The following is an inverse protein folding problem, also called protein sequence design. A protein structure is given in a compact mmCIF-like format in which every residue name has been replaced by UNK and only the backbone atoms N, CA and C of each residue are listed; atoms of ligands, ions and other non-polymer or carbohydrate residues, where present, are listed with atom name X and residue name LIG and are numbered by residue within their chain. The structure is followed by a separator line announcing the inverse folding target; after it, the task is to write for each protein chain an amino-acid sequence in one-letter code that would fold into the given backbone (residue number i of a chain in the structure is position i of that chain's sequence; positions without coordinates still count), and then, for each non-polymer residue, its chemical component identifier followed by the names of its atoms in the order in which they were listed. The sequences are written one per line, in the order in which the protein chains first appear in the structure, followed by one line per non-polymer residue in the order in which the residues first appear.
data_IF_925767546948
#
_entry.id   IF_925767546948
#
_cell.length_a   1.000
_cell.length_b   1.000
_cell.length_c   1.000
_cell.angle_alpha   90.00
_cell.angle_beta   90.00
_cell.angle_gamma   90.00
#
_symmetry.space_group_name_H-M   'P 1'
#
loop_
_entity.id
_entity.type
_entity.pdbx_description
1 polymer ?
#
# COMPACT_ATOMS: atom_id res chain seq x y z
N UNK A 1 -18.03 11.28 0.28
CA UNK A 1 -18.46 10.26 0.66
C UNK A 1 -19.95 10.35 1.62
N UNK A 2 -20.80 11.13 1.13
CA UNK A 2 -22.01 11.77 1.80
C UNK A 2 -22.49 10.46 1.43
N UNK A 3 -22.94 10.17 0.26
CA UNK A 3 -24.28 8.80 -0.21
C UNK A 3 -24.04 7.74 0.26
N UNK A 4 -22.70 6.96 0.88
CA UNK A 4 -22.29 6.17 1.65
C UNK A 4 -23.09 6.21 3.06
N UNK A 5 -23.76 5.18 2.94
CA UNK A 5 -24.34 4.96 4.40
C UNK A 5 -22.84 4.47 5.31
N UNK A 6 -23.37 4.64 6.62
CA UNK A 6 -22.21 4.35 7.87
C UNK A 6 -22.38 2.58 7.45
N UNK A 7 -21.21 2.21 7.78
CA UNK A 7 -20.53 0.82 8.12
C UNK A 7 -20.54 -0.22 7.03
N UNK A 8 -21.14 0.85 6.10
CA UNK A 8 -21.25 0.32 4.65
C UNK A 8 -20.10 -0.64 3.76
N UNK A 9 -19.06 -0.11 3.98
CA UNK A 9 -17.52 -0.46 3.44
C UNK A 9 -16.54 -1.32 4.16
N UNK A 10 -16.18 -2.03 3.59
CA UNK A 10 -14.99 -3.25 3.73
C UNK A 10 -13.69 -3.05 3.51
N UNK A 11 -13.75 -2.23 3.05
CA UNK A 11 -11.72 -1.57 2.43
C UNK A 11 -12.04 -0.42 1.56
N UNK A 12 -11.20 0.73 2.10
CA UNK A 12 -10.60 2.13 1.48
C UNK A 12 -9.10 1.78 1.22
N UNK A 13 -8.73 2.15 -0.01
CA UNK A 13 -7.47 2.19 -0.59
C UNK A 13 -7.24 3.70 -0.89
N UNK A 14 -6.64 3.98 -0.50
CA UNK A 14 -6.69 5.28 -0.82
C UNK A 14 -4.75 6.06 -0.83
N UNK A 15 -4.69 7.44 -1.59
CA UNK A 15 -3.30 8.41 -1.03
C UNK A 15 -3.92 9.23 -0.82
N UNK A 16 -3.09 10.32 -0.13
CA UNK A 16 -3.72 12.19 0.51
C UNK A 16 -3.38 12.95 -0.83
N UNK A 17 -4.08 14.05 -1.13
CA UNK A 17 -3.10 14.60 -2.15
C UNK A 17 -2.26 15.23 -1.25
N UNK A 18 -0.82 15.99 -2.15
CA UNK A 18 0.37 15.62 -1.07
C UNK A 18 0.82 17.01 -1.05
N UNK A 19 0.08 18.36 -0.94
CA UNK A 19 0.29 19.34 -0.79
C UNK A 19 1.15 19.96 -1.24
N UNK A 20 1.53 19.54 -2.65
CA UNK A 20 2.95 19.93 -3.80
C UNK A 20 2.67 21.04 -4.71
N UNK A 21 1.19 21.96 -4.59
CA UNK A 21 1.37 23.09 -5.38
C UNK A 21 0.91 22.50 -6.93
N UNK A 22 0.28 21.48 -6.57
CA UNK A 22 -0.35 20.54 -8.05
C UNK A 22 -1.90 21.25 -7.99
N UNK A 23 -2.00 22.30 -9.25
CA UNK A 23 -3.34 22.28 -9.60
C UNK A 23 -4.73 21.35 -9.30
N UNK A 24 -5.09 20.86 -8.45
CA UNK A 24 -6.55 20.33 -8.75
C UNK A 24 -7.44 21.01 -8.82
N UNK A 25 -8.45 20.58 -9.56
CA UNK A 25 -9.36 21.64 -10.42
C UNK A 25 -10.21 22.48 -9.37
N UNK A 26 -10.42 21.97 -7.75
CA UNK A 26 -11.44 22.20 -6.57
C UNK A 26 -10.30 22.43 -5.69
N UNK A 27 -8.86 22.41 -5.26
CA UNK A 27 -7.98 22.47 -4.54
C UNK A 27 -7.14 23.18 -4.62
N UNK A 28 -6.71 24.51 -3.44
CA UNK A 28 -5.50 24.93 -3.27
C UNK A 28 -4.39 23.69 -2.41
N UNK A 29 -3.98 23.26 -3.42
CA UNK A 29 -2.36 22.84 -3.40
C UNK A 29 -1.42 23.52 -2.38
N UNK A 30 -1.50 24.26 -1.64
CA UNK A 30 -0.37 25.01 -0.88
C UNK A 30 -1.06 25.86 0.57
N UNK A 31 -2.00 24.71 1.03
CA UNK A 31 -2.02 25.22 2.46
C UNK A 31 -1.08 24.71 3.83
N UNK A 32 -1.12 25.94 4.83
CA UNK A 32 -0.12 25.44 5.70
C UNK A 32 -0.30 24.07 6.10
N UNK A 33 0.45 23.43 6.68
CA UNK A 33 0.74 22.19 7.47
C UNK A 33 -0.73 21.77 8.17
N UNK A 34 -0.98 22.79 9.28
CA UNK A 34 -1.96 22.42 10.22
C UNK A 34 -3.73 22.07 9.60
N UNK A 35 -3.74 23.62 8.33
CA UNK A 35 -4.93 22.96 7.72
C UNK A 35 -4.75 21.74 6.71
N UNK A 36 -3.79 21.44 6.04
CA UNK A 36 -3.67 20.48 5.37
C UNK A 36 -4.00 19.25 6.56
N UNK A 37 -2.96 19.04 7.46
CA UNK A 37 -3.76 17.98 8.51
C UNK A 37 -5.16 18.10 9.22
N UNK A 38 -5.73 18.92 9.57
CA UNK A 38 -6.88 19.05 9.46
C UNK A 38 -8.01 18.35 8.43
N UNK A 39 -8.11 18.96 7.00
CA UNK A 39 -8.44 18.70 6.11
C UNK A 39 -8.19 16.88 5.69
N UNK A 40 -6.91 16.41 5.85
CA UNK A 40 -6.93 14.96 6.09
C UNK A 40 -7.82 14.61 7.08
N UNK A 41 -7.81 15.17 8.25
CA UNK A 41 -8.33 14.44 9.61
C UNK A 41 -10.02 14.34 9.36
N UNK A 42 -10.57 15.13 8.29
CA UNK A 42 -11.72 15.27 7.88
C UNK A 42 -12.22 14.46 6.99
N UNK A 43 -11.48 14.00 6.36
CA UNK A 43 -11.13 12.41 5.22
C UNK A 43 -10.85 11.06 6.02
N UNK A 44 -10.52 11.22 7.29
CA UNK A 44 -9.74 9.98 7.82
C UNK A 44 -11.31 10.04 8.75
N UNK A 45 -12.14 11.16 9.27
CA UNK A 45 -13.83 10.76 9.88
C UNK A 45 -14.54 9.91 8.92
N UNK A 46 -14.81 10.60 7.36
CA UNK A 46 -15.47 10.06 7.00
C UNK A 46 -15.38 8.68 6.53
N UNK A 47 -14.03 8.53 6.77
CA UNK A 47 -13.78 6.76 5.88
C UNK A 47 -14.12 6.15 7.39
N UNK A 48 -13.62 6.48 8.47
CA UNK A 48 -14.44 5.63 9.71
C UNK A 48 -15.35 5.45 10.09
N UNK A 49 -16.29 6.43 9.72
CA UNK A 49 -18.07 6.05 9.39
C UNK A 49 -18.20 5.22 8.51
N UNK A 50 -17.85 5.38 6.86
CA UNK A 50 -18.48 4.56 6.29
C UNK A 50 -18.08 2.75 6.22
N UNK A 51 -16.83 2.82 6.85
CA UNK A 51 -15.85 1.57 7.35
C UNK A 51 -16.55 0.46 8.45
N UNK A 52 -16.95 -0.33 7.74
CA UNK A 52 -17.66 -1.30 8.90
C UNK A 52 -16.93 -2.05 10.17
N UNK A 53 -17.18 -2.06 11.28
CA UNK A 53 -16.12 -2.61 12.11
C UNK A 53 -14.89 -4.13 11.41
N UNK A 54 -13.91 -3.79 11.89
CA UNK A 54 -12.60 -4.30 10.88
C UNK A 54 -12.26 -4.16 10.04
N UNK A 55 -13.32 -3.37 9.03
CA UNK A 55 -13.12 -3.05 8.27
C UNK A 55 -11.49 -2.05 8.23
N UNK A 56 -10.72 -1.85 6.86
CA UNK A 56 -9.65 -1.39 6.77
C UNK A 56 -9.54 -0.41 6.08
N UNK A 57 -8.56 0.66 6.38
CA UNK A 57 -8.24 1.72 6.19
C UNK A 57 -6.47 1.51 5.16
N UNK A 58 -6.43 1.66 3.97
CA UNK A 58 -4.91 1.48 3.17
C UNK A 58 -4.76 2.74 2.74
N UNK A 59 -3.43 3.29 3.43
CA UNK A 59 -3.07 4.98 2.55
C UNK A 59 -1.69 4.21 2.34
N UNK A 60 -1.47 4.68 0.89
CA UNK A 60 -0.40 5.09 0.00
C UNK A 60 0.35 6.12 0.33
N UNK A 61 1.46 6.54 0.57
CA UNK A 61 1.39 7.66 0.77
C UNK A 61 3.58 7.59 0.03
N UNK A 62 3.41 8.36 -0.63
CA UNK A 62 4.94 8.69 -1.15
C UNK A 62 5.58 9.50 -0.54
N UNK A 63 6.82 9.66 -0.67
CA UNK A 63 8.04 10.76 0.36
C UNK A 63 7.86 11.41 -0.83
N UNK A 64 7.33 12.78 -1.37
CA UNK A 64 7.44 14.06 -1.99
C UNK A 64 7.39 14.93 -1.03
N UNK A 65 8.79 16.04 -1.77
CA UNK A 65 9.45 17.51 -1.11
C UNK A 65 10.19 17.02 -0.02
N UNK A 66 11.23 17.24 -0.07
CA UNK A 66 12.43 17.27 0.46
C UNK A 66 12.77 18.83 0.89
N UNK A 67 11.75 19.99 1.16
CA UNK A 67 12.19 21.13 1.14
C UNK A 67 11.03 21.96 2.15
N UNK A 68 11.14 21.61 3.15
CA UNK A 68 12.25 20.78 3.94
C UNK A 68 10.86 19.53 4.01
N UNK A 69 11.92 18.10 4.36
CA UNK A 69 11.46 16.61 4.13
C UNK A 69 10.56 16.60 5.08
N UNK A 70 8.82 16.33 4.88
CA UNK A 70 7.77 16.05 5.33
C UNK A 70 7.79 14.83 5.97
N UNK A 71 7.57 14.24 6.83
CA UNK A 71 7.38 12.52 6.97
C UNK A 71 6.14 12.65 7.39
N UNK A 72 5.56 12.56 6.12
CA UNK A 72 4.14 12.96 6.32
C UNK A 72 3.23 11.33 6.51
N UNK A 73 3.88 10.20 6.11
CA UNK A 73 3.52 8.95 6.96
C UNK A 73 3.53 9.03 8.29
N UNK A 74 4.11 9.74 9.14
CA UNK A 74 4.64 9.95 10.45
C UNK A 74 2.98 10.54 11.10
N UNK A 75 2.98 11.61 10.41
CA UNK A 75 2.42 12.58 10.63
C UNK A 75 0.80 12.03 10.63
N UNK A 76 0.56 11.60 9.49
CA UNK A 76 -0.72 11.04 9.42
C UNK A 76 -1.36 10.05 10.68
N UNK A 77 -0.10 8.71 10.38
CA UNK A 77 0.15 8.17 12.15
C UNK A 77 -0.54 8.27 12.83
N UNK A 78 0.04 9.41 13.40
CA UNK A 78 -0.02 10.58 14.74
C UNK A 78 -1.60 10.22 15.21
N UNK A 79 -2.05 11.53 13.91
CA UNK A 79 -3.44 12.27 13.82
C UNK A 79 -4.34 10.83 14.15
N UNK A 80 -4.10 9.72 13.51
CA UNK A 80 -5.07 8.58 13.00
C UNK A 80 -5.01 7.59 14.89
N UNK A 81 -4.11 7.80 15.49
CA UNK A 81 -3.48 7.51 16.97
C UNK A 81 -3.98 8.30 17.98
N UNK A 82 -3.87 9.84 17.74
CA UNK A 82 -4.66 11.13 18.57
C UNK A 82 -6.17 10.56 18.50
N UNK A 83 -6.80 10.58 17.30
CA UNK A 83 -8.15 10.56 17.22
C UNK A 83 -8.41 9.19 17.85
N UNK A 84 -7.77 8.19 17.65
CA UNK A 84 -8.22 7.29 18.92
C UNK A 84 -8.62 7.25 20.35
N UNK A 85 -7.44 8.02 20.25
CA UNK A 85 -7.14 8.21 22.13
C UNK A 85 -7.91 9.86 22.76
N UNK A 86 -8.17 10.57 21.71
CA UNK A 86 -9.19 11.80 22.15
C UNK A 86 -10.42 11.79 21.86
N UNK A 87 -11.07 11.18 20.29
CA UNK A 87 -12.35 11.46 19.95
C UNK A 87 -12.91 10.18 19.69
N UNK A 88 -12.56 8.96 19.84
CA UNK A 88 -13.17 7.48 20.22
C UNK A 88 -13.53 7.09 18.82
N UNK A 89 -12.32 7.77 18.13
CA UNK A 89 -12.07 6.98 16.62
C UNK A 89 -11.09 5.53 16.75
N UNK A 90 -12.15 4.86 17.12
CA UNK A 90 -10.87 3.90 18.01
C UNK A 90 -9.67 3.11 16.25
N UNK A 91 -9.01 3.27 15.76
CA UNK A 91 -8.32 3.03 14.73
C UNK A 91 -7.12 1.95 15.45
N UNK A 92 -6.98 1.31 14.69
CA UNK A 92 -5.82 0.43 15.52
C UNK A 92 -4.74 0.08 13.91
N UNK A 93 -3.78 0.48 14.36
CA UNK A 93 -2.65 -0.17 13.41
C UNK A 93 -2.38 -1.55 13.11
N UNK A 94 -2.61 -1.79 12.31
CA UNK A 94 -2.21 -3.56 11.69
C UNK A 94 -0.82 -3.72 11.31
N UNK A 95 -0.33 -2.60 10.85
CA UNK A 95 1.22 -2.65 10.36
C UNK A 95 1.51 -1.70 8.88
N UNK A 96 2.42 -1.81 8.48
CA UNK A 96 2.80 -1.44 7.01
C UNK A 96 3.53 -1.71 6.09
N UNK A 97 3.26 -1.68 5.03
CA UNK A 97 4.08 -2.03 3.46
C UNK A 97 4.77 -0.82 3.08
N UNK A 98 6.12 -1.45 2.71
CA UNK A 98 7.18 -0.60 2.01
C UNK A 98 6.96 -1.38 0.66
N UNK A 99 6.16 -0.55 0.12
CA UNK A 99 6.57 -0.80 -1.66
C UNK A 99 7.67 -0.14 -2.33
N UNK A 100 8.60 -0.73 -2.51
CA UNK A 100 9.57 -0.73 -2.94
C UNK A 100 9.67 -0.95 -4.68
N UNK A 101 9.96 0.21 -5.13
CA UNK A 101 9.71 0.88 -6.90
C UNK A 101 11.14 0.72 -7.16
N UNK A 102 11.81 0.13 -6.59
CA UNK A 102 13.11 -0.09 -7.29
C UNK A 102 13.65 1.23 -7.39
N UNK A 103 15.19 1.16 -8.34
CA UNK A 103 16.22 2.54 -8.74
C UNK A 103 14.63 2.77 -9.96
N UNK A 104 13.99 2.28 -9.86
CA UNK A 104 12.93 2.88 -11.42
C UNK A 104 12.14 3.95 -11.52
N UNK A 105 11.77 4.64 -9.87
CA UNK A 105 11.03 5.78 -9.47
C UNK A 105 12.17 6.37 -9.18
N UNK A 106 12.40 7.73 -9.66
CA UNK A 106 13.08 8.84 -9.73
C UNK A 106 14.34 8.63 -10.38
N UNK A 107 14.36 8.97 -11.59
CA UNK A 107 16.16 9.74 -12.42
C UNK A 107 16.32 11.06 -11.50
N UNK A 108 15.77 11.07 -10.28
CA UNK A 108 16.30 12.56 -9.57
C UNK A 108 17.61 12.52 -8.72
N UNK A 109 18.63 13.04 -9.51
CA UNK A 109 19.65 12.78 -8.97
C UNK A 109 19.87 14.35 -8.24
N UNK A 110 18.98 14.21 -7.13
CA UNK A 110 19.12 15.32 -6.06
C UNK A 110 20.63 14.72 -4.93
N UNK A 111 21.37 14.23 -5.56
CA UNK A 111 22.48 14.18 -4.32
C UNK A 111 22.89 14.51 -3.36
N UNK A 112 22.29 15.52 -3.09
CA UNK A 112 22.99 16.88 -1.97
C UNK A 112 24.13 17.32 -2.80
N UNK A 113 24.97 17.40 -1.63
CA UNK A 113 26.65 17.29 -1.89
C UNK A 113 26.97 16.18 -2.22
N UNK A 114 27.16 15.97 -3.74
CA UNK A 114 27.84 14.55 -4.47
C UNK A 114 28.92 14.54 -3.72
N UNK A 115 29.27 12.77 -3.07
CA UNK A 115 30.13 12.23 -2.42
C UNK A 115 31.15 12.51 -1.45
N UNK A 116 30.21 13.83 -0.98
CA UNK A 116 30.92 14.85 0.45
C UNK A 116 29.60 14.76 1.63
N UNK A 117 30.43 14.75 2.58
CA UNK A 117 29.74 14.58 4.03
C UNK A 117 28.87 16.22 4.47
N UNK A 118 29.12 16.88 3.66
CA UNK A 118 28.59 18.07 3.88
C UNK A 118 26.62 18.58 3.75
N UNK A 119 26.30 17.81 2.95
CA UNK A 119 24.71 17.29 2.97
C UNK A 119 24.46 16.32 2.30
N UNK A 120 24.67 14.98 2.58
CA UNK A 120 24.47 13.86 1.88
C UNK A 120 22.23 13.32 1.88
N UNK A 121 22.01 13.27 0.75
CA UNK A 121 20.53 13.27 0.99
C UNK A 121 20.07 11.92 0.13
N UNK A 122 19.33 11.22 1.43
CA UNK A 122 18.60 10.21 0.95
C UNK A 122 17.50 10.31 -0.75
N UNK A 123 17.75 8.79 -1.28
CA UNK A 123 17.14 8.47 -2.37
C UNK A 123 15.79 7.91 -1.92
N UNK A 124 14.86 8.58 -2.03
CA UNK A 124 13.44 8.40 -1.81
C UNK A 124 12.91 6.89 -3.06
N UNK A 125 13.03 5.61 -2.68
CA UNK A 125 13.08 4.26 -3.74
C UNK A 125 11.61 3.77 -3.26
N UNK A 126 10.79 4.00 -1.93
CA UNK A 126 9.96 3.65 -1.75
C UNK A 126 8.63 4.50 -1.21
N UNK A 127 7.33 4.18 -1.39
CA UNK A 127 6.12 4.59 -1.16
C UNK A 127 6.15 3.83 0.50
N UNK A 128 5.24 4.58 1.33
CA UNK A 128 4.56 3.76 2.25
C UNK A 128 3.21 3.37 2.74
N UNK A 129 2.24 2.06 2.40
CA UNK A 129 1.09 1.94 2.59
C UNK A 129 0.93 1.39 3.61
N UNK A 130 0.43 2.38 4.78
CA UNK A 130 -0.58 2.34 6.22
C UNK A 130 -1.29 1.61 5.99
N UNK A 131 -1.50 1.08 7.07
CA UNK A 131 -3.10 -0.37 7.21
C UNK A 131 -3.45 -0.09 8.81
N UNK A 132 -4.88 0.79 8.53
CA UNK A 132 -5.19 0.52 10.22
C UNK A 132 -6.75 -0.49 9.33
N UNK A 133 -7.30 -0.62 10.91
CA UNK A 133 -8.67 -1.11 11.07
C UNK A 133 -9.50 -0.59 12.00
N UNK A 134 -10.40 -0.76 11.41
CA UNK A 134 -11.83 0.23 12.42
C UNK A 134 -12.04 -0.95 13.53
N UNK A 135 -12.19 0.12 15.03
CA UNK A 135 -12.32 -1.16 16.08
C UNK A 135 -11.99 -2.19 16.53
N UNK A 136 -11.78 -3.02 15.61
CA UNK A 136 -11.29 -4.99 15.56
C UNK A 136 -10.38 -4.99 14.31
N UNK A 137 -9.53 -5.99 14.54
CA UNK A 137 -8.76 -6.44 14.11
C UNK A 137 -9.43 -8.07 12.85
N UNK A 138 -10.27 -8.02 13.20
CA UNK A 138 -11.30 -9.03 12.75
C UNK A 138 -12.30 -8.34 12.05
N UNK A 139 -12.81 -8.39 10.98
CA UNK A 139 -13.66 -8.17 10.32
C UNK A 139 -14.75 -9.46 10.32
N UNK A 140 -15.70 -8.80 10.61
CA UNK A 140 -17.28 -10.16 10.61
C UNK A 140 -17.39 -9.78 9.08
N UNK A 141 -17.90 -11.54 9.05
CA UNK A 141 -18.60 -12.41 7.81
C UNK A 141 -17.99 -11.91 6.72
N UNK A 142 -16.41 -11.97 7.27
CA UNK A 142 -15.21 -12.42 6.01
C UNK A 142 -14.98 -14.07 5.59
N UNK A 143 -14.40 -14.57 4.44
CA UNK A 143 -14.90 -15.85 3.73
C UNK A 143 -13.63 -15.72 3.20
N UNK A 144 -14.12 -17.11 2.60
CA UNK A 144 -12.54 -17.44 1.23
C UNK A 144 -12.33 -16.83 0.80
N UNK A 145 -11.34 -15.92 0.61
CA UNK A 145 -11.04 -14.92 -0.53
C UNK A 145 -10.09 -15.54 -1.20
N UNK A 146 -10.28 -15.90 -2.99
CA UNK A 146 -10.09 -16.94 -3.92
C UNK A 146 -8.64 -17.14 -4.25
N UNK A 147 -7.76 -16.59 -3.35
CA UNK A 147 -6.28 -16.64 -3.56
C UNK A 147 -5.63 -17.70 -3.02
N UNK A 148 -4.69 -18.41 -3.70
CA UNK A 148 -3.80 -19.13 -3.75
C UNK A 148 -3.13 -19.49 -2.19
N UNK A 149 -2.21 -20.48 -2.23
CA UNK A 149 -1.73 -20.12 -0.24
C UNK A 149 -0.45 -20.00 -1.08
N UNK A 150 -0.01 -19.80 -2.23
CA UNK A 150 1.17 -18.91 -2.74
C UNK A 150 0.88 -17.37 -2.90
N UNK A 151 -0.01 -17.02 -3.68
CA UNK A 151 -0.31 -15.66 -3.37
C UNK A 151 -0.73 -14.97 -1.66
N UNK A 152 -1.13 -16.15 -0.58
CA UNK A 152 -1.11 -15.46 0.47
C UNK A 152 0.17 -15.07 0.96
N UNK A 153 0.92 -16.50 1.06
CA UNK A 153 2.12 -16.12 1.33
C UNK A 153 3.00 -14.81 0.64
N UNK A 154 3.04 -14.49 -0.20
CA UNK A 154 3.66 -13.58 -1.20
C UNK A 154 3.02 -12.02 -0.97
N UNK A 155 2.14 -11.96 -1.22
CA UNK A 155 0.89 -10.89 -0.08
C UNK A 155 1.13 -10.39 0.95
N UNK A 156 1.46 -11.39 2.07
CA UNK A 156 1.41 -10.82 3.34
C UNK A 156 2.88 -10.54 3.68
N UNK A 157 3.45 -10.25 2.77
CA UNK A 157 4.98 -9.98 3.41
C UNK A 157 4.63 -7.93 3.56
N UNK A 158 5.79 -7.64 3.97
CA UNK A 158 5.90 -6.31 4.27
C UNK A 158 6.57 -5.58 3.93
N UNK A 159 7.18 -5.79 2.54
CA UNK A 159 8.14 -5.65 1.51
C UNK A 159 7.59 -6.32 0.38
N UNK A 160 6.55 -5.18 -0.70
CA UNK A 160 6.43 -5.67 -2.06
C UNK A 160 6.92 -5.02 -3.21
N UNK A 161 7.29 -5.48 -3.80
CA UNK A 161 8.43 -5.36 -5.21
C UNK A 161 7.40 -5.56 -6.51
N UNK A 162 6.94 -4.45 -7.05
CA UNK A 162 5.98 -4.60 -8.52
C UNK A 162 6.16 -6.08 -9.53
N UNK A 163 7.51 -6.09 -9.61
CA UNK A 163 8.04 -6.97 -10.61
C UNK A 163 8.24 -8.78 -9.75
N UNK A 164 7.96 -8.91 -8.08
CA UNK A 164 7.81 -10.11 -7.53
C UNK A 164 6.23 -10.34 -7.50
N UNK A 165 5.36 -9.54 -7.74
CA UNK A 165 4.10 -9.60 -7.65
C UNK A 165 3.21 -9.63 -8.70
N UNK A 166 3.61 -9.23 -9.53
CA UNK A 166 3.12 -9.53 -10.92
C UNK A 166 3.39 -10.31 -11.83
N UNK A 167 4.24 -10.82 -11.90
CA UNK A 167 4.52 -12.14 -13.15
C UNK A 167 4.59 -13.78 -12.26
N UNK A 168 3.72 -14.06 -12.38
CA UNK A 168 3.01 -15.53 -12.01
C UNK A 168 3.11 -16.52 -13.82
N UNK A 169 3.02 -15.36 -14.59
CA UNK A 169 2.76 -15.98 -15.86
C UNK A 169 3.28 -17.13 -16.51
N UNK A 170 4.95 -16.94 -15.80
CA UNK A 170 5.63 -18.30 -16.21
C UNK A 170 5.60 -19.25 -15.19
N UNK A 171 5.06 -19.70 -14.41
CA UNK A 171 5.06 -21.12 -13.71
C UNK A 171 4.00 -22.18 -14.41
N UNK A 172 3.11 -21.56 -14.60
CA UNK A 172 2.10 -22.49 -15.96
C UNK A 172 2.69 -23.36 -17.13
N UNK A 173 3.82 -23.06 -17.27
CA UNK A 173 4.42 -23.54 -18.91
C UNK A 173 5.39 -24.30 -18.11
N UNK A 174 5.64 -24.89 -17.05
CA UNK A 174 6.73 -25.71 -16.62
C UNK A 174 6.00 -27.01 -15.76
N UNK A 175 4.68 -27.06 -15.71
CA UNK A 175 4.13 -28.10 -15.17
C UNK A 175 3.15 -29.14 -16.65
N UNK A 176 3.23 -28.83 -17.54
CA UNK A 176 2.67 -29.62 -18.52
C UNK A 176 3.71 -30.11 -19.70
N UNK A 177 5.14 -30.43 -19.54
CA UNK A 177 5.93 -31.35 -20.15
C UNK A 177 6.33 -32.50 -19.26
N UNK A 178 5.66 -32.91 -18.35
CA UNK A 178 6.34 -34.29 -17.59
C UNK A 178 5.51 -34.73 -17.54
N UNK A 179 4.28 -35.02 -17.89
CA UNK A 179 2.66 -35.99 -18.42
C UNK A 179 2.19 -36.49 -19.33
N UNK A 180 3.07 -36.65 -20.17
CA UNK A 180 3.02 -37.74 -21.52
C UNK A 180 4.09 -38.43 -22.75
N UNK A 181 4.38 -39.75 -21.95
CA UNK A 181 5.34 -40.48 -22.70
C UNK A 181 4.85 -41.30 -22.64
N UNK A 182 3.94 -41.53 -23.53
CA UNK A 182 3.24 -42.71 -24.04
C UNK A 182 3.72 -44.05 -24.43
N UNK A 183 3.80 -45.75 -23.67
CA UNK A 183 4.51 -46.48 -24.26
C UNK A 183 4.37 -47.03 -25.98
N UNK A 184 5.62 -46.66 -26.11
CA UNK A 184 6.00 -47.73 -27.14
C UNK A 184 6.27 -49.30 -27.03
N UNK A 185 5.88 -50.19 -27.38
CA UNK A 185 6.45 -51.12 -27.27
C UNK A 185 7.81 -51.55 -28.37
N UNK A 186 8.74 -52.07 -28.50
CA UNK A 186 9.79 -52.84 -29.56
C UNK A 186 9.08 -54.07 -29.81
N UNK A 187 8.69 -53.92 -31.15
CA UNK A 187 8.79 -55.90 -31.74
C UNK A 187 10.13 -55.69 -31.97
N UNK A 188 10.29 -57.52 -31.37
CA UNK A 188 11.65 -58.03 -31.45
C UNK A 188 11.51 -58.40 -33.00
N UNK A 189 12.48 -58.99 -33.87
CA UNK A 189 12.74 -59.35 -34.72
C UNK A 189 13.83 -60.76 -34.42
N UNK A 190 13.60 -62.03 -34.87
CA UNK A 190 14.02 -63.30 -34.90
C UNK A 190 14.93 -63.33 -35.09
N UNK A 191 15.85 -64.36 -34.58
CA UNK A 191 16.51 -65.38 -34.81
C UNK A 191 16.88 -66.22 -33.57
#
# INVERSE_FOLDING_TARGET
MADLSDESVQLVVTSPPYNVGIAYANHSDDLPLEDYLRFLNEVWRECYRVLAPGGRLCINVANTDRKPYLPLNALITAELLRAAREEGLNWLMRGEIIWDKGASAGVSTAWGSFASSSDPVLRDVHEYIMIFSKESFRLDGGGRTGISGGEFVDWTRSIWRPEEIGDQSTVISDQKSEGQKSAARPGGPGT
#
